data_IF_425538897675
#
_entry.id   IF_425538897675
#
_cell.length_a   1.000
_cell.length_b   1.000
_cell.length_c   1.000
_cell.angle_alpha   90.00
_cell.angle_beta   90.00
_cell.angle_gamma   90.00
#
_symmetry.space_group_name_H-M   'P 1'
#
loop_
_entity.id
_entity.type
_entity.pdbx_description
1 polymer ?
#
# COMPACT_ATOMS: atom_id res chain seq x y z
N UNK A 1 -41.84 14.01 51.35
CA UNK A 1 -40.64 13.12 51.49
C UNK A 1 -39.54 13.17 50.98
N UNK A 2 -38.42 14.52 50.87
CA UNK A 2 -37.36 14.32 51.74
C UNK A 2 -36.60 13.43 50.61
N UNK A 3 -35.14 13.80 50.23
CA UNK A 3 -34.52 15.54 51.01
C UNK A 3 -33.09 15.48 50.14
N UNK A 4 -32.29 16.30 50.02
CA UNK A 4 -30.68 16.66 49.29
C UNK A 4 -29.79 15.48 50.47
N UNK A 5 -28.71 15.26 49.62
CA UNK A 5 -27.98 15.08 50.56
C UNK A 5 -26.69 14.25 50.08
N UNK A 6 -26.17 15.43 48.92
CA UNK A 6 -24.32 15.44 49.17
C UNK A 6 -23.74 15.64 49.68
N UNK A 7 -22.57 15.09 50.24
CA UNK A 7 -21.36 15.66 50.97
C UNK A 7 -20.46 16.18 49.70
N UNK A 8 -20.06 17.38 50.07
CA UNK A 8 -18.64 18.33 49.68
C UNK A 8 -17.78 18.22 51.00
N UNK A 9 -16.37 17.78 50.31
CA UNK A 9 -15.11 18.61 50.97
C UNK A 9 -14.24 18.12 50.20
N UNK A 10 -13.57 18.90 49.46
CA UNK A 10 -12.05 19.85 49.56
C UNK A 10 -11.04 19.22 50.57
N UNK A 11 -9.79 19.50 49.75
CA UNK A 11 -9.10 20.40 48.80
C UNK A 11 -8.08 19.13 48.64
N UNK A 12 -7.19 19.64 47.39
CA UNK A 12 -5.64 19.45 46.96
C UNK A 12 -5.22 18.42 46.56
N UNK A 13 -4.64 18.87 45.11
CA UNK A 13 -3.36 18.37 44.21
C UNK A 13 -3.92 18.50 43.29
N UNK A 14 -3.34 19.63 42.58
CA UNK A 14 -2.82 20.02 40.80
C UNK A 14 -1.88 18.83 40.71
N UNK A 15 -1.93 18.36 39.24
CA UNK A 15 -0.60 18.32 38.81
C UNK A 15 -1.75 17.60 37.28
N UNK A 16 -1.28 18.69 35.94
CA UNK A 16 -2.16 18.81 35.02
C UNK A 16 -1.09 18.04 34.51
N UNK A 17 -1.07 16.25 34.54
CA UNK A 17 -0.25 15.70 33.61
C UNK A 17 -0.45 15.71 32.03
N UNK A 18 -0.43 17.23 31.23
CA UNK A 18 -0.14 17.11 29.65
C UNK A 18 1.33 16.27 29.67
N UNK A 19 0.68 15.06 29.35
CA UNK A 19 2.01 14.26 28.43
C UNK A 19 1.91 14.79 27.36
N UNK A 20 2.85 15.80 27.29
CA UNK A 20 3.47 16.78 26.15
C UNK A 20 4.26 14.91 25.42
N UNK A 21 4.09 14.33 24.34
CA UNK A 21 4.68 13.17 23.54
C UNK A 21 6.07 14.17 22.78
N UNK A 22 7.02 13.64 22.74
CA UNK A 22 8.26 14.42 21.92
C UNK A 22 7.78 15.15 20.68
N UNK A 23 7.63 16.28 20.54
CA UNK A 23 7.49 16.82 19.14
C UNK A 23 8.96 16.02 18.63
N UNK A 24 8.64 15.33 17.32
CA UNK A 24 9.69 14.71 16.21
C UNK A 24 9.27 15.44 15.16
N UNK A 25 10.09 16.14 14.83
CA UNK A 25 10.28 17.06 13.39
C UNK A 25 9.83 16.22 12.39
N UNK A 26 8.74 16.45 11.39
CA UNK A 26 8.68 15.41 10.29
C UNK A 26 8.94 16.43 8.86
N UNK A 27 10.25 16.35 8.99
CA UNK A 27 10.18 17.01 6.96
C UNK A 27 10.43 16.29 6.43
N UNK A 28 10.12 15.19 6.19
CA UNK A 28 10.04 14.06 5.19
C UNK A 28 8.72 14.04 4.63
N UNK A 29 8.19 14.76 3.98
CA UNK A 29 8.07 14.76 2.17
C UNK A 29 7.55 16.51 2.17
N UNK A 30 8.88 16.78 1.86
CA UNK A 30 9.17 18.42 0.79
C UNK A 30 8.66 17.95 -0.77
N UNK A 31 6.76 18.01 -1.25
CA UNK A 31 6.01 18.47 -2.17
C UNK A 31 6.64 19.81 -2.85
N UNK A 32 8.08 19.90 -3.26
CA UNK A 32 8.15 21.35 -3.61
C UNK A 32 7.77 20.98 -5.75
N UNK A 33 7.06 21.26 -6.23
CA UNK A 33 6.61 21.31 -7.62
C UNK A 33 5.08 22.05 -8.27
N UNK A 34 4.33 22.69 -7.90
CA UNK A 34 3.47 23.04 -9.18
C UNK A 34 2.95 24.66 -8.82
N UNK A 35 3.32 25.65 -9.24
CA UNK A 35 1.95 26.79 -9.15
C UNK A 35 2.30 27.06 -10.76
N UNK A 36 1.75 27.25 -11.09
CA UNK A 36 0.75 27.48 -12.67
C UNK A 36 1.93 28.48 -13.12
N UNK A 37 2.61 28.72 -14.04
CA UNK A 37 3.64 29.48 -14.88
C UNK A 37 2.51 30.22 -15.39
N UNK A 38 2.08 31.19 -15.70
CA UNK A 38 1.53 32.53 -16.21
C UNK A 38 2.32 32.96 -17.27
N UNK A 39 2.33 32.54 -18.78
CA UNK A 39 3.04 33.38 -19.49
C UNK A 39 2.28 34.23 -20.32
N UNK A 40 2.38 35.48 -19.70
CA UNK A 40 2.21 36.61 -20.17
C UNK A 40 2.71 36.60 -21.94
N UNK A 41 2.44 36.78 -23.31
CA UNK A 41 3.19 37.36 -24.20
C UNK A 41 4.20 37.77 -23.86
N UNK A 42 5.18 37.37 -24.50
CA UNK A 42 6.71 37.69 -24.63
C UNK A 42 6.72 39.15 -25.80
N UNK A 43 7.34 40.06 -24.88
CA UNK A 43 8.26 41.41 -25.60
C UNK A 43 9.15 40.96 -26.62
N UNK A 44 8.87 41.13 -27.70
CA UNK A 44 10.57 40.44 -28.53
C UNK A 44 12.10 40.90 -27.95
N UNK A 45 12.71 39.38 -27.92
CA UNK A 45 13.42 40.25 -26.97
C UNK A 45 15.13 40.22 -28.31
N UNK A 46 15.89 41.17 -27.91
CA UNK A 46 16.86 41.72 -28.71
C UNK A 46 18.20 40.34 -28.73
N UNK A 47 18.44 40.31 -30.13
CA UNK A 47 19.49 39.36 -30.09
C UNK A 47 21.03 39.98 -29.00
N UNK A 48 21.40 39.47 -27.94
CA UNK A 48 22.53 39.68 -27.39
C UNK A 48 22.57 38.92 -25.66
N UNK A 49 21.39 37.85 -25.25
CA UNK A 49 20.88 37.22 -23.91
C UNK A 49 20.79 36.05 -24.21
N UNK A 50 21.47 35.23 -25.27
CA UNK A 50 21.51 33.89 -25.46
C UNK A 50 22.33 32.92 -24.23
N UNK A 51 24.06 34.14 -23.86
CA UNK A 51 24.82 33.11 -22.95
C UNK A 51 24.62 33.27 -21.75
N UNK A 52 23.30 34.88 -21.12
CA UNK A 52 23.17 34.42 -19.87
C UNK A 52 21.92 33.84 -19.96
N UNK A 53 21.04 33.41 -20.90
CA UNK A 53 19.82 32.10 -20.45
C UNK A 53 20.43 31.01 -19.98
N UNK A 54 21.75 30.58 -21.15
CA UNK A 54 22.24 29.26 -20.97
C UNK A 54 22.80 29.11 -19.84
N UNK A 55 23.54 30.41 -18.95
CA UNK A 55 24.76 30.54 -17.81
C UNK A 55 23.33 30.08 -16.68
N UNK A 56 22.05 30.84 -16.81
CA UNK A 56 21.03 30.31 -15.75
C UNK A 56 20.27 29.61 -15.90
N UNK A 57 20.41 28.40 -16.93
CA UNK A 57 19.99 27.61 -16.93
C UNK A 57 21.04 26.21 -16.41
N UNK A 58 22.44 27.06 -16.64
CA UNK A 58 23.55 25.58 -16.01
C UNK A 58 23.54 26.13 -14.56
N UNK A 59 23.28 26.86 -14.31
CA UNK A 59 23.06 27.28 -12.61
C UNK A 59 22.52 26.57 -12.02
N UNK A 60 20.48 26.90 -12.47
CA UNK A 60 19.45 26.33 -12.06
C UNK A 60 19.82 24.52 -12.04
N UNK A 61 20.70 23.89 -13.41
CA UNK A 61 21.02 22.90 -13.39
C UNK A 61 21.28 22.33 -12.58
N UNK A 62 22.48 22.92 -11.97
CA UNK A 62 23.76 22.74 -10.63
C UNK A 62 22.58 22.99 -8.99
N UNK A 63 22.17 23.54 -8.96
CA UNK A 63 21.09 23.62 -8.23
C UNK A 63 20.29 22.42 -7.87
N UNK A 64 19.87 22.12 -9.07
CA UNK A 64 19.09 20.97 -8.97
C UNK A 64 19.47 19.59 -8.77
N UNK A 65 20.85 19.06 -9.57
CA UNK A 65 21.55 18.35 -8.74
C UNK A 65 21.80 18.92 -7.49
N UNK A 66 22.97 19.75 -6.83
CA UNK A 66 23.31 19.66 -5.62
C UNK A 66 21.88 19.00 -4.52
N UNK A 67 20.76 20.11 -4.71
CA UNK A 67 19.66 19.63 -3.88
C UNK A 67 19.03 18.12 -3.69
N UNK A 68 19.15 17.61 -5.31
CA UNK A 68 18.97 16.26 -5.29
C UNK A 68 19.98 15.50 -4.47
N UNK A 69 21.16 15.55 -4.64
CA UNK A 69 22.43 14.50 -3.69
C UNK A 69 22.18 15.19 -2.55
N UNK A 70 21.68 16.12 -1.74
CA UNK A 70 21.69 16.70 -0.54
C UNK A 70 20.04 15.80 -0.27
N UNK A 71 18.59 15.81 -0.76
CA UNK A 71 17.82 14.69 -0.63
C UNK A 71 18.31 12.99 -0.62
N UNK A 72 19.35 13.08 -1.38
CA UNK A 72 20.14 11.60 -1.54
C UNK A 72 20.81 11.30 -0.15
N UNK A 73 21.31 11.89 0.10
CA UNK A 73 22.26 11.71 1.51
C UNK A 73 21.46 11.58 2.81
N UNK A 74 20.13 11.90 3.30
CA UNK A 74 19.18 11.92 4.34
C UNK A 74 18.31 10.98 4.11
N UNK A 75 18.38 9.36 3.41
CA UNK A 75 18.15 8.25 3.55
C UNK A 75 19.27 7.65 4.28
N UNK A 76 17.90 7.68 5.60
CA UNK A 76 18.98 6.62 6.90
C UNK A 76 19.01 5.13 6.37
N UNK A 77 20.52 4.90 6.14
CA UNK A 77 20.84 3.81 5.19
C UNK A 77 19.92 2.02 6.19
N UNK A 78 19.57 1.46 5.48
CA UNK A 78 18.87 0.42 5.85
C UNK A 78 19.92 -0.49 6.89
N UNK A 79 19.40 -0.48 8.14
CA UNK A 79 20.06 -1.33 8.90
C UNK A 79 19.94 -2.86 9.08
N UNK A 80 21.18 -3.26 8.84
CA UNK A 80 20.73 -5.23 9.53
C UNK A 80 21.14 -5.62 10.41
N UNK A 81 19.74 -6.32 10.62
CA UNK A 81 19.37 -6.75 12.17
C UNK A 81 19.40 -8.35 11.97
N UNK A 82 20.10 -9.03 13.41
CA UNK A 82 19.72 -10.96 13.51
C UNK A 82 18.12 -10.59 14.18
N UNK A 83 17.17 -11.77 13.43
CA UNK A 83 15.89 -11.76 14.26
C UNK A 83 15.81 -12.49 15.43
N UNK A 84 14.88 -12.26 16.69
CA UNK A 84 14.79 -13.46 17.28
C UNK A 84 14.37 -14.59 16.99
N UNK A 85 14.83 -15.74 17.85
CA UNK A 85 13.72 -16.75 17.65
C UNK A 85 12.02 -16.37 17.30
N UNK A 86 11.50 -16.97 16.08
CA UNK A 86 9.99 -16.77 15.31
C UNK A 86 9.26 -16.74 16.85
N UNK A 87 9.19 -17.61 17.79
CA UNK A 87 8.25 -17.48 19.14
C UNK A 87 8.72 -16.79 20.30
N UNK A 88 9.70 -15.88 20.05
CA UNK A 88 10.32 -14.89 21.23
C UNK A 88 9.61 -13.75 21.05
N UNK A 89 9.01 -13.30 19.48
CA UNK A 89 8.28 -12.01 19.38
C UNK A 89 7.39 -12.13 19.67
N UNK A 90 6.60 -10.94 20.58
CA UNK A 90 5.10 -11.13 21.15
C UNK A 90 4.20 -10.64 20.43
N UNK A 91 4.27 -10.05 19.04
CA UNK A 91 3.28 -9.83 18.16
C UNK A 91 4.13 -10.22 16.66
N UNK A 92 3.61 -11.08 16.13
CA UNK A 92 4.08 -11.31 14.49
C UNK A 92 3.03 -10.42 13.36
N UNK A 93 3.34 -9.46 12.51
CA UNK A 93 2.61 -8.78 11.67
C UNK A 93 2.60 -9.21 10.34
N UNK A 94 2.00 -9.61 9.61
CA UNK A 94 1.86 -9.87 8.19
C UNK A 94 1.06 -9.09 7.46
N UNK A 95 1.48 -8.67 6.52
CA UNK A 95 0.90 -7.67 5.64
C UNK A 95 0.51 -8.55 4.63
N UNK A 96 -0.84 -8.96 4.35
CA UNK A 96 -1.40 -10.03 3.51
C UNK A 96 -2.29 -8.87 2.01
N UNK A 97 -1.83 -9.22 0.68
CA UNK A 97 -2.57 -8.49 0.26
C UNK A 97 -3.07 -9.36 -0.50
N UNK A 98 -3.48 -10.86 -0.62
CA UNK A 98 -3.81 -11.78 -1.07
C UNK A 98 -3.16 -12.16 -2.45
N UNK A 99 -1.66 -11.72 -3.37
CA UNK A 99 -0.50 -11.64 -4.11
C UNK A 99 -0.12 -12.93 -3.12
N UNK A 100 0.20 -13.53 -4.26
CA UNK A 100 1.27 -15.26 -4.38
C UNK A 100 2.54 -14.83 -2.98
N UNK A 101 3.09 -14.02 -3.33
CA UNK A 101 4.32 -13.14 -2.36
C UNK A 101 3.65 -13.22 -0.96
N UNK A 102 2.94 -12.57 -0.60
CA UNK A 102 2.53 -12.70 0.57
C UNK A 102 1.34 -13.63 1.25
N UNK A 103 0.79 -14.42 0.62
CA UNK A 103 0.27 -15.80 0.89
C UNK A 103 1.75 -16.86 1.07
N UNK A 104 2.89 -16.49 0.48
CA UNK A 104 3.83 -17.32 0.65
C UNK A 104 4.43 -16.91 2.07
N UNK A 105 4.57 -15.91 2.68
CA UNK A 105 5.25 -15.52 3.88
C UNK A 105 4.21 -16.06 4.61
N UNK A 106 2.68 -16.28 4.84
CA UNK A 106 2.09 -17.11 5.24
C UNK A 106 2.11 -18.90 5.56
N UNK A 107 2.59 -18.98 4.17
CA UNK A 107 2.76 -20.10 4.15
C UNK A 107 4.29 -20.89 4.79
N UNK A 108 5.56 -19.62 4.64
CA UNK A 108 6.63 -19.97 5.23
C UNK A 108 6.60 -20.21 6.63
N UNK A 109 5.53 -18.94 7.53
CA UNK A 109 5.72 -19.10 8.84
C UNK A 109 4.76 -19.87 9.61
N UNK A 110 4.07 -20.82 8.71
CA UNK A 110 3.09 -22.27 9.11
C UNK A 110 4.03 -23.24 9.23
N UNK A 111 5.10 -23.38 8.40
CA UNK A 111 6.36 -24.49 8.03
C UNK A 111 7.04 -24.12 9.12
N UNK A 112 7.49 -22.94 9.59
CA UNK A 112 8.36 -22.77 10.57
C UNK A 112 7.91 -22.79 12.08
N UNK A 113 6.95 -23.36 11.68
CA UNK A 113 6.53 -23.34 13.46
C UNK A 113 5.83 -22.24 13.99
N UNK A 114 5.80 -21.58 13.87
CA UNK A 114 5.34 -20.07 14.35
C UNK A 114 4.20 -20.02 15.28
N UNK A 115 4.02 -19.61 16.29
CA UNK A 115 2.27 -20.14 16.97
C UNK A 115 1.62 -19.12 16.81
N UNK A 116 0.56 -19.09 15.98
CA UNK A 116 -0.27 -18.55 15.36
C UNK A 116 -1.02 -17.28 16.49
N UNK A 117 -1.12 -17.98 17.94
CA UNK A 117 -1.52 -17.10 18.48
C UNK A 117 -1.24 -15.72 18.79
N UNK A 118 0.90 -15.89 17.89
CA UNK A 118 0.93 -14.22 17.96
C UNK A 118 0.37 -13.53 16.69
N UNK A 119 0.37 -14.07 15.47
CA UNK A 119 0.02 -13.74 14.21
C UNK A 119 -0.90 -12.66 14.42
N UNK A 120 -0.81 -11.63 13.55
CA UNK A 120 -1.95 -10.87 13.33
C UNK A 120 -1.83 -10.25 11.73
N UNK A 121 -2.73 -10.44 10.72
CA UNK A 121 -3.15 -10.14 9.30
C UNK A 121 -3.34 -8.70 9.48
N UNK A 122 -2.21 -7.87 8.08
CA UNK A 122 -2.50 -6.83 8.17
C UNK A 122 -3.37 -6.02 6.66
N UNK A 123 -4.08 -5.73 6.50
CA UNK A 123 -4.96 -5.26 5.05
C UNK A 123 -4.67 -4.20 5.00
N UNK A 124 -3.93 -3.30 4.10
CA UNK A 124 -4.02 -2.11 3.83
C UNK A 124 -5.18 -1.55 2.74
N UNK A 125 -6.47 -1.40 3.13
CA UNK A 125 -7.82 -0.76 2.37
C UNK A 125 -7.80 0.13 1.33
N UNK A 126 -7.20 -0.07 0.50
CA UNK A 126 -6.61 1.25 -0.61
C UNK A 126 -8.34 2.00 -1.07
N UNK A 127 -9.43 1.53 -1.08
CA UNK A 127 -10.63 1.47 -1.81
C UNK A 127 -11.39 2.24 -0.09
N UNK A 128 -10.85 2.32 1.05
CA UNK A 128 -11.39 2.99 2.44
C UNK A 128 -12.69 1.63 2.97
N UNK A 129 -12.94 1.93 4.18
CA UNK A 129 -14.06 1.18 4.76
C UNK A 129 -15.25 2.05 4.90
N UNK A 130 -16.14 1.35 5.41
CA UNK A 130 -17.38 2.22 6.07
C UNK A 130 -17.55 3.12 5.57
N UNK A 131 -18.14 4.35 6.12
CA UNK A 131 -18.38 5.75 4.87
C UNK A 131 -16.88 6.28 4.34
N UNK A 132 -16.12 5.97 4.59
CA UNK A 132 -14.95 6.04 3.61
C UNK A 132 -14.90 4.99 2.26
N UNK A 133 -15.67 3.96 2.46
CA UNK A 133 -15.25 3.14 1.20
C UNK A 133 -15.89 3.22 -0.22
N UNK A 134 -14.90 3.37 -1.28
CA UNK A 134 -15.35 3.62 -2.66
C UNK A 134 -14.56 2.74 -3.70
N UNK A 135 -15.05 1.65 -4.07
CA UNK A 135 -14.58 1.05 -4.52
C UNK A 135 -13.95 1.55 -6.28
N UNK A 136 -12.57 1.57 -6.32
CA UNK A 136 -12.07 2.19 -7.46
C UNK A 136 -11.15 1.50 -7.83
N UNK A 137 -9.82 1.31 -6.51
CA UNK A 137 -8.85 0.75 -6.83
C UNK A 137 -8.60 -0.93 -6.67
N UNK A 138 -9.11 -1.60 -6.20
CA UNK A 138 -8.87 -2.79 -5.26
C UNK A 138 -10.26 -3.66 -6.12
N UNK A 139 -9.56 -5.13 -6.40
CA UNK A 139 -10.61 -5.98 -7.24
C UNK A 139 -11.47 -6.50 -6.20
N UNK A 140 -12.98 -6.47 -6.07
CA UNK A 140 -13.51 -6.25 -4.67
C UNK A 140 -13.76 -7.62 -4.19
N UNK A 141 -12.97 -8.33 -4.88
CA UNK A 141 -12.78 -9.73 -4.06
C UNK A 141 -11.65 -9.98 -3.05
N UNK A 142 -10.77 -9.10 -2.98
CA UNK A 142 -9.36 -9.32 -2.38
C UNK A 142 -9.93 -9.44 -0.96
N UNK A 143 -10.59 -8.33 -0.37
CA UNK A 143 -10.77 -8.34 0.87
C UNK A 143 -11.07 -9.58 1.32
N UNK A 144 -12.47 -9.75 0.77
CA UNK A 144 -12.92 -11.69 1.56
C UNK A 144 -12.38 -12.24 1.18
N UNK A 145 -11.18 -12.41 0.10
CA UNK A 145 -10.19 -13.69 -0.08
C UNK A 145 -9.51 -13.30 1.23
N UNK A 146 -9.10 -12.21 1.45
CA UNK A 146 -7.98 -12.01 3.06
C UNK A 146 -8.66 -12.45 4.13
N UNK A 147 -10.19 -12.23 4.07
CA UNK A 147 -10.72 -12.88 5.50
C UNK A 147 -10.84 -14.26 4.99
N UNK A 148 -11.27 -15.00 4.49
CA UNK A 148 -11.25 -16.30 4.04
C UNK A 148 -9.82 -17.06 4.47
N UNK A 149 -9.18 -16.48 4.09
CA UNK A 149 -7.45 -17.28 4.57
C UNK A 149 -7.17 -16.75 6.19
N UNK A 150 -7.30 -15.67 6.60
CA UNK A 150 -7.61 -15.38 7.65
C UNK A 150 -8.16 -16.19 8.84
N UNK A 151 -9.56 -16.56 8.50
CA UNK A 151 -10.38 -17.53 9.52
C UNK A 151 -10.20 -19.00 9.02
N UNK A 152 -9.54 -19.45 8.16
CA UNK A 152 -8.83 -20.80 7.27
C UNK A 152 -7.66 -21.14 8.39
N UNK A 153 -6.83 -19.73 8.96
CA UNK A 153 -5.73 -20.22 9.95
C UNK A 153 -5.83 -19.95 11.11
N UNK A 154 -7.16 -19.54 11.58
CA UNK A 154 -7.82 -18.75 12.87
C UNK A 154 -7.03 -17.68 13.08
N UNK A 155 -6.65 -16.63 12.70
CA UNK A 155 -5.57 -15.57 12.85
C UNK A 155 -6.92 -14.28 12.73
N UNK A 156 -6.55 -13.31 13.40
CA UNK A 156 -6.72 -11.89 13.50
C UNK A 156 -6.74 -11.18 12.23
N UNK A 157 -7.74 -10.69 11.22
CA UNK A 157 -7.04 -9.64 9.96
C UNK A 157 -7.62 -8.62 10.71
N UNK A 158 -7.37 -7.25 10.57
CA UNK A 158 -6.85 -6.38 10.96
C UNK A 158 -6.73 -5.10 9.87
N UNK A 159 -7.53 -4.31 9.43
CA UNK A 159 -7.87 -2.91 8.59
C UNK A 159 -6.99 -1.47 8.82
N UNK A 160 -6.41 -1.07 7.61
CA UNK A 160 -5.97 0.47 8.10
C UNK A 160 -5.76 0.64 6.70
N UNK A 161 -6.61 2.61 6.37
CA UNK A 161 -6.94 3.49 5.32
C UNK A 161 -6.78 4.62 6.16
N UNK A 162 -6.80 5.67 4.68
CA UNK A 162 -6.66 6.51 4.78
C UNK A 162 -7.93 7.52 4.22
N UNK A 163 -8.28 8.31 5.11
CA UNK A 163 -9.99 8.69 4.81
C UNK A 163 -10.13 8.93 3.48
N UNK A 164 -11.25 8.77 2.91
CA UNK A 164 -11.90 8.51 1.56
C UNK A 164 -11.07 7.53 0.70
N UNK A 165 -9.97 6.56 1.12
CA UNK A 165 -8.98 5.47 0.58
C UNK A 165 -8.49 6.47 -0.43
N UNK A 166 -7.84 5.54 -1.04
CA UNK A 166 -6.64 6.12 -2.42
C UNK A 166 -7.73 7.50 -3.35
N UNK A 167 -8.75 6.98 -3.55
CA UNK A 167 -9.59 7.96 -3.83
C UNK A 167 -9.78 9.57 -3.37
N UNK A 168 -9.83 9.30 -1.82
CA UNK A 168 -9.60 10.61 -1.25
C UNK A 168 -8.36 11.28 -1.47
N UNK A 169 -7.30 11.08 -1.59
CA UNK A 169 -6.44 11.46 -1.86
C UNK A 169 -5.69 12.00 -3.31
N UNK A 170 -6.28 11.06 -4.32
CA UNK A 170 -6.18 11.32 -5.85
C UNK A 170 -7.00 12.72 -5.64
N UNK A 171 -8.33 12.72 -5.22
CA UNK A 171 -9.20 14.28 -5.43
C UNK A 171 -8.92 15.14 -4.28
N UNK A 172 -7.99 15.00 -3.79
CA UNK A 172 -7.47 16.47 -2.26
C UNK A 172 -7.37 17.52 -3.40
N UNK A 173 -8.07 18.71 -2.83
CA UNK A 173 -8.23 19.56 -3.10
C UNK A 173 -7.91 20.77 -1.57
N UNK A 174 -6.57 21.66 -2.07
CA UNK A 174 -6.21 22.87 -0.84
C UNK A 174 -6.64 22.37 0.58
N UNK A 175 -6.33 20.79 0.91
CA UNK A 175 -6.27 20.23 2.24
C UNK A 175 -5.25 19.20 2.95
N UNK A 176 -4.63 19.35 3.92
CA UNK A 176 -3.95 18.23 4.85
C UNK A 176 -4.16 17.16 3.95
N UNK A 177 -3.14 16.03 3.93
CA UNK A 177 -3.48 14.79 3.60
C UNK A 177 -4.25 13.84 4.29
N UNK A 178 -5.74 13.56 4.01
CA UNK A 178 -6.25 12.81 5.01
C UNK A 178 -5.75 11.78 6.11
N UNK A 179 -6.78 11.68 7.25
CA UNK A 179 -6.50 11.11 8.54
C UNK A 179 -6.14 9.41 8.06
N UNK A 180 -5.24 8.78 8.94
CA UNK A 180 -5.11 7.42 8.77
C UNK A 180 -6.72 6.77 9.78
N UNK A 181 -7.17 6.02 9.41
CA UNK A 181 -7.84 5.08 10.11
C UNK A 181 -7.34 3.79 10.81
N UNK A 182 -7.91 3.25 11.09
CA UNK A 182 -7.42 1.43 11.33
C UNK A 182 -8.66 1.05 12.28
N UNK A 183 -8.81 -0.12 11.95
CA UNK A 183 -9.61 -1.27 13.00
C UNK A 183 -8.73 -1.86 14.12
N UNK A 184 -8.84 -1.44 15.50
CA UNK A 184 -8.91 -2.62 16.57
C UNK A 184 -10.17 -3.13 17.50
N UNK A 185 -10.18 -4.50 17.63
CA UNK A 185 -11.12 -5.12 18.29
C UNK A 185 -12.53 -4.91 18.10
N UNK A 186 -12.99 -4.61 16.53
CA UNK A 186 -14.41 -3.95 16.29
C UNK A 186 -14.23 -2.47 15.98
N UNK A 187 -13.15 -2.11 16.46
CA UNK A 187 -13.48 -0.27 16.55
C UNK A 187 -12.42 0.56 15.91
N UNK A 188 -13.58 1.30 15.35
CA UNK A 188 -12.44 2.16 14.02
C UNK A 188 -11.51 3.18 15.00
N UNK A 189 -10.44 3.35 14.88
CA UNK A 189 -9.49 4.50 15.43
C UNK A 189 -8.83 5.52 14.07
N UNK A 190 -9.34 6.81 14.36
CA UNK A 190 -8.83 8.01 13.68
C UNK A 190 -7.70 8.12 14.38
N UNK A 191 -6.52 8.72 13.01
CA UNK A 191 -5.46 9.27 13.46
C UNK A 191 -6.05 10.47 12.71
N UNK A 192 -5.59 11.35 13.60
CA UNK A 192 -5.63 13.07 12.79
C UNK A 192 -4.89 13.19 12.26
N UNK A 193 -4.49 14.03 10.69
CA UNK A 193 -3.47 14.13 10.11
C UNK A 193 -3.43 16.06 10.80
N UNK A 194 -2.46 16.44 11.64
CA UNK A 194 -2.50 17.47 12.03
C UNK A 194 -1.10 18.66 11.54
N UNK A 195 0.25 18.02 10.65
CA UNK A 195 1.08 18.91 10.17
C UNK A 195 1.56 18.35 8.67
N UNK A 196 1.74 19.26 7.67
CA UNK A 196 1.94 18.95 6.85
C UNK A 196 1.35 20.26 5.63
N UNK A 197 1.58 20.78 4.65
CA UNK A 197 1.14 21.62 3.94
C UNK A 197 -0.28 21.42 3.28
N UNK A 198 -1.15 22.25 3.08
CA UNK A 198 -2.76 22.56 2.71
C UNK A 198 -2.33 22.14 0.96
N UNK A 199 -2.39 21.11 0.36
CA UNK A 199 -1.77 21.16 -1.05
C UNK A 199 -2.99 19.98 -1.85
N UNK A 200 -2.80 20.45 -3.49
CA UNK A 200 -4.08 19.88 -3.99
C UNK A 200 -3.16 18.52 -5.04
N UNK A 201 -3.79 17.43 -4.83
CA UNK A 201 -3.32 16.47 -5.68
C UNK A 201 -3.72 16.15 -6.92
N UNK A 202 -5.13 15.79 -7.22
CA UNK A 202 -5.72 15.75 -8.47
C UNK A 202 -4.88 14.95 -9.62
N UNK A 203 -4.06 13.89 -8.85
CA UNK A 203 -3.38 13.65 -10.23
C UNK A 203 -2.84 11.89 -10.33
N UNK A 204 -3.15 11.30 -10.63
CA UNK A 204 -2.66 9.61 -10.66
C UNK A 204 -1.46 9.59 -10.05
N UNK A 205 -1.39 8.39 -9.41
CA UNK A 205 0.04 8.01 -9.13
C UNK A 205 1.22 7.73 -10.27
N UNK A 206 2.38 7.90 -9.98
CA UNK A 206 3.29 8.03 -11.02
C UNK A 206 3.74 6.06 -11.35
N UNK A 207 3.76 5.78 -12.85
CA UNK A 207 4.63 4.55 -12.91
C UNK A 207 6.33 5.04 -12.55
N UNK A 208 6.58 5.15 -11.47
CA UNK A 208 8.08 5.12 -10.92
C UNK A 208 7.84 4.31 -9.84
N UNK A 209 9.68 3.75 -9.61
CA UNK A 209 9.79 3.68 -8.32
C UNK A 209 9.97 4.03 -7.08
N UNK A 210 9.95 5.32 -7.33
CA UNK A 210 10.03 6.40 -6.38
C UNK A 210 8.66 6.56 -5.48
N UNK A 211 8.54 6.04 -4.46
CA UNK A 211 6.93 6.58 -3.25
C UNK A 211 6.79 7.70 -3.12
N UNK A 212 7.44 8.82 -3.24
CA UNK A 212 6.77 10.08 -3.73
C UNK A 212 6.04 10.46 -4.96
N UNK A 213 6.51 9.95 -5.88
CA UNK A 213 5.80 10.41 -6.91
C UNK A 213 4.68 8.67 -7.49
N UNK A 214 4.76 8.18 -6.91
CA UNK A 214 4.32 6.30 -6.96
C UNK A 214 3.54 6.41 -5.60
N UNK A 215 2.68 7.65 -4.86
CA UNK A 215 2.04 8.09 -3.98
C UNK A 215 0.80 6.78 -3.51
N UNK A 216 0.50 6.31 -4.39
CA UNK A 216 -0.29 4.69 -3.96
C UNK A 216 0.08 4.38 -3.01
N UNK A 217 1.67 3.47 -2.98
CA UNK A 217 1.84 3.02 -2.01
C UNK A 217 2.42 3.85 -0.67
N UNK A 218 3.13 4.89 -0.64
CA UNK A 218 3.54 5.39 0.59
C UNK A 218 2.23 6.02 1.60
N UNK A 219 1.37 6.41 0.60
CA UNK A 219 0.32 7.26 1.09
C UNK A 219 -1.39 6.46 1.70
N UNK A 220 -1.31 5.34 0.62
CA UNK A 220 -2.22 3.95 1.02
C UNK A 220 -1.67 3.11 1.26
N UNK A 221 -0.46 2.45 1.81
CA UNK A 221 -0.24 1.58 2.23
C UNK A 221 0.48 1.41 3.80
N UNK A 222 1.95 1.98 3.11
CA UNK A 222 3.20 2.47 4.01
C UNK A 222 2.79 3.18 5.33
N UNK A 223 2.30 4.70 4.78
CA UNK A 223 1.70 6.23 6.18
C UNK A 223 0.41 4.68 6.79
N UNK A 224 -0.60 4.24 6.48
CA UNK A 224 -1.53 3.87 7.33
C UNK A 224 -0.59 3.03 8.36
N UNK A 225 -0.21 1.70 7.46
CA UNK A 225 0.81 1.45 8.37
C UNK A 225 1.93 1.49 9.38
N UNK A 226 2.56 2.13 8.98
CA UNK A 226 3.18 2.84 10.23
C UNK A 226 2.79 4.25 11.41
N UNK A 227 1.97 4.93 10.88
CA UNK A 227 1.17 5.32 11.75
C UNK A 227 0.03 4.33 13.00
N UNK A 228 -0.58 3.25 12.26
CA UNK A 228 -1.25 2.46 13.24
C UNK A 228 -0.19 1.62 13.84
N UNK A 229 1.71 1.71 13.41
CA UNK A 229 2.16 0.51 14.56
C UNK A 229 2.62 1.66 15.15
N UNK A 230 2.69 2.91 14.80
CA UNK A 230 3.46 4.00 16.19
C UNK A 230 2.72 4.20 16.85
N UNK A 231 1.40 4.38 17.08
CA UNK A 231 -0.14 4.85 17.79
C UNK A 231 -0.82 4.14 18.37
N UNK A 232 -1.09 2.72 17.96
CA UNK A 232 -1.74 1.70 18.49
C UNK A 232 -1.01 1.29 20.01
N UNK A 233 -1.76 1.37 21.29
CA UNK A 233 -1.46 1.00 22.34
C UNK A 233 -0.97 -0.54 22.31
N UNK A 234 -1.96 -1.48 21.74
CA UNK A 234 -0.67 -3.03 21.72
C UNK A 234 0.68 -3.11 21.39
N UNK A 235 0.98 -2.09 20.92
CA UNK A 235 2.20 -2.10 19.63
C UNK A 235 3.60 -1.33 20.87
N UNK A 236 2.77 -1.14 22.11
CA UNK A 236 3.95 -0.87 22.84
C UNK A 236 3.92 -1.39 24.13
N UNK A 237 5.57 -1.40 24.99
CA UNK A 237 5.84 -2.01 25.87
C UNK A 237 6.50 -1.02 26.74
N UNK A 238 6.93 -1.74 27.64
CA UNK A 238 8.12 -0.33 28.34
C UNK A 238 9.54 -0.20 28.26
N UNK A 239 10.15 0.31 28.86
CA UNK A 239 11.92 0.68 28.86
C UNK A 239 12.44 -0.40 29.31
N UNK A 240 11.75 -1.05 30.23
CA UNK A 240 12.77 -2.50 31.03
C UNK A 240 12.00 -3.61 30.43
N UNK A 241 10.82 -3.57 29.75
CA UNK A 241 10.69 -4.64 28.74
C UNK A 241 9.66 -4.08 27.43
N UNK A 242 10.60 -3.94 26.66
CA UNK A 242 9.90 -3.50 25.42
C UNK A 242 9.18 -4.39 24.76
N UNK A 243 7.99 -4.12 23.80
CA UNK A 243 7.55 -4.67 23.00
C UNK A 243 8.16 -5.50 21.53
N UNK A 244 8.03 -6.86 21.85
CA UNK A 244 8.91 -7.46 20.19
C UNK A 244 8.25 -7.50 19.01
N UNK A 245 8.37 -7.08 17.96
CA UNK A 245 7.30 -7.21 17.04
C UNK A 245 8.01 -7.54 16.09
N UNK A 246 7.73 -8.58 15.30
CA UNK A 246 8.10 -8.93 13.71
C UNK A 246 6.84 -8.47 12.65
N UNK A 247 7.54 -7.50 11.93
CA UNK A 247 6.79 -6.89 10.51
C UNK A 247 7.27 -7.63 9.34
N UNK A 248 6.05 -8.37 8.46
CA UNK A 248 6.39 -8.76 7.42
C UNK A 248 5.90 -8.64 6.29
N UNK A 249 6.49 -8.08 5.22
CA UNK A 249 6.21 -8.30 4.24
C UNK A 249 6.67 -8.93 2.84
N UNK A 250 6.46 -9.15 1.78
CA UNK A 250 6.58 -10.35 0.84
C UNK A 250 7.41 -9.63 -0.39
N UNK A 251 8.02 -8.78 -0.17
CA UNK A 251 8.92 -7.99 -1.66
C UNK A 251 10.07 -9.65 -2.20
N UNK A 252 10.21 -9.46 -3.25
CA UNK A 252 11.29 -10.63 -3.78
C UNK A 252 12.65 -9.42 -4.50
N UNK A 253 13.64 -9.64 -4.20
CA UNK A 253 14.66 -9.47 -5.06
C UNK A 253 14.67 -9.43 -6.76
N UNK A 254 14.37 -10.86 -7.15
CA UNK A 254 13.62 -11.19 -8.36
C UNK A 254 12.68 -10.25 -9.10
N UNK A 255 11.74 -9.51 -8.68
CA UNK A 255 11.39 -8.39 -9.04
C UNK A 255 11.69 -7.13 -9.62
N UNK A 256 12.94 -6.61 -9.82
CA UNK A 256 14.07 -5.99 -10.13
C UNK A 256 13.93 -4.63 -9.43
N UNK A 257 14.99 -3.26 -9.73
CA UNK A 257 14.93 -2.29 -9.97
C UNK A 257 15.33 -1.97 -8.15
N UNK A 258 14.69 -0.93 -7.71
CA UNK A 258 15.60 -1.16 -5.95
C UNK A 258 15.38 -2.22 -5.22
N UNK A 259 14.22 -2.98 -5.40
CA UNK A 259 14.28 -4.67 -4.66
C UNK A 259 15.25 -5.44 -4.80
N UNK A 260 15.94 -5.16 -5.81
CA UNK A 260 16.96 -6.13 -5.79
C UNK A 260 18.27 -5.76 -4.67
N UNK A 261 18.64 -4.77 -3.75
CA UNK A 261 19.01 -4.49 -2.90
C UNK A 261 18.41 -4.24 -1.32
N UNK A 262 17.28 -4.91 -2.06
CA UNK A 262 16.72 -4.67 -0.15
C UNK A 262 17.29 -6.16 0.32
N UNK A 263 17.61 -5.56 1.74
CA UNK A 263 17.97 -6.36 3.12
C UNK A 263 16.54 -7.43 3.45
N UNK A 264 17.20 -8.89 3.61
CA UNK A 264 16.24 -9.95 4.13
C UNK A 264 15.62 -9.59 5.41
N UNK A 265 16.53 -8.61 6.78
CA UNK A 265 16.38 -8.52 7.49
C UNK A 265 16.63 -7.27 7.92
N UNK A 266 15.92 -5.88 8.52
CA UNK A 266 16.47 -4.97 9.15
C UNK A 266 15.72 -4.32 10.05
N UNK A 267 16.23 -3.52 10.41
CA UNK A 267 15.46 -2.61 11.95
C UNK A 267 14.17 -1.70 11.36
N UNK A 268 12.78 -1.70 11.44
CA UNK A 268 11.94 -1.13 11.00
C UNK A 268 12.66 0.62 11.86
N UNK A 269 11.89 1.43 10.94
CA UNK A 269 12.09 3.21 11.79
C UNK A 269 10.93 3.32 12.96
N UNK A 270 10.07 2.38 12.99
CA UNK A 270 9.39 2.40 14.33
C UNK A 270 9.87 1.83 15.66
N UNK A 271 11.22 1.33 15.40
CA UNK A 271 11.53 0.50 16.32
C UNK A 271 11.56 1.98 17.94
N UNK A 272 11.91 1.68 19.17
CA UNK A 272 11.82 2.96 20.17
C UNK A 272 12.43 2.02 21.24
N UNK A 273 12.96 2.86 22.66
CA UNK A 273 13.21 2.22 23.49
C UNK A 273 12.18 1.42 24.15
N UNK A 274 10.40 1.99 23.83
CA UNK A 274 9.80 0.92 24.21
C UNK A 274 8.79 -0.15 23.56
N UNK A 275 9.14 -0.02 22.19
CA UNK A 275 8.83 -1.16 21.04
C UNK A 275 10.43 -1.30 20.11
N UNK A 276 10.78 -2.88 20.26
CA UNK A 276 11.64 -3.17 19.22
C UNK A 276 10.55 -3.52 17.86
N UNK A 277 10.96 -3.25 16.61
CA UNK A 277 10.36 -3.46 15.51
C UNK A 277 11.76 -4.29 14.42
N UNK A 278 11.77 -5.71 13.79
CA UNK A 278 12.50 -5.98 13.18
C UNK A 278 11.36 -6.19 11.54
N UNK A 279 11.87 -5.72 10.63
CA UNK A 279 11.10 -5.66 9.40
C UNK A 279 11.90 -6.76 8.62
N UNK A 280 11.13 -7.87 7.99
CA UNK A 280 11.39 -9.55 7.62
C UNK A 280 10.50 -9.38 6.43
N UNK A 281 11.64 -9.93 5.30
CA UNK A 281 11.04 -10.66 3.61
C UNK A 281 11.68 -11.77 4.07
N UNK A 282 10.66 -12.53 4.00
CA UNK A 282 10.84 -14.25 4.76
C UNK A 282 11.30 -15.07 3.15
N UNK A 283 10.49 -14.40 2.13
CA UNK A 283 10.40 -14.96 0.70
C UNK A 283 11.12 -13.95 -0.19
N UNK A 284 12.30 -13.70 0.42
CA UNK A 284 13.33 -12.17 -0.76
C UNK A 284 13.62 -13.02 -1.80
N UNK A 285 13.97 -13.80 -1.49
CA UNK A 285 15.59 -14.66 -2.14
C UNK A 285 14.17 -16.32 -3.08
N UNK A 286 13.11 -16.01 -3.18
CA UNK A 286 12.16 -17.11 -3.97
C UNK A 286 11.40 -16.57 -5.02
N UNK A 287 10.85 -17.50 -5.34
CA UNK A 287 10.86 -17.88 -6.79
C UNK A 287 9.28 -17.63 -7.02
N UNK A 288 8.90 -17.18 -8.01
CA UNK A 288 7.11 -17.38 -7.72
C UNK A 288 6.41 -18.50 -7.66
N UNK A 289 7.38 -19.12 -8.94
CA UNK A 289 6.83 -20.71 -8.78
C UNK A 289 6.53 -21.54 -7.79
N UNK A 290 7.73 -21.09 -6.67
CA UNK A 290 7.60 -21.80 -5.52
C UNK A 290 6.76 -21.47 -4.26
N UNK A 291 6.25 -19.99 -4.61
CA UNK A 291 5.03 -19.51 -3.98
C UNK A 291 3.44 -19.98 -4.05
N UNK A 292 3.50 -20.79 -5.70
CA UNK A 292 2.28 -21.55 -6.27
C UNK A 292 2.40 -22.70 -5.75
N UNK A 293 3.05 -23.09 -5.48
CA UNK A 293 3.97 -24.45 -5.27
C UNK A 293 3.11 -24.28 -3.62
N UNK A 294 3.86 -23.84 -2.85
CA UNK A 294 2.81 -23.71 -1.34
C UNK A 294 1.72 -23.74 -1.43
N UNK A 295 0.56 -23.12 -2.29
CA UNK A 295 -0.74 -22.81 -2.60
C UNK A 295 -1.15 -24.03 -3.22
N UNK A 296 -0.69 -25.11 -3.64
CA UNK A 296 -0.85 -26.67 -4.29
C UNK A 296 -0.61 -27.21 -2.77
N UNK A 297 0.49 -26.95 -1.80
CA UNK A 297 0.77 -28.14 -0.37
C UNK A 297 -0.29 -27.97 0.11
N UNK A 298 -0.65 -26.40 0.26
CA UNK A 298 -1.74 -26.05 1.42
C UNK A 298 -3.15 -26.31 0.84
N UNK A 299 -3.28 -26.78 -0.26
CA UNK A 299 -5.07 -26.75 -0.89
C UNK A 299 -5.53 -25.84 -0.81
N UNK A 300 -4.65 -24.61 -1.14
CA UNK A 300 -5.54 -23.20 -1.20
C UNK A 300 -5.32 -22.66 -2.63
N UNK A 301 -6.64 -21.92 -2.69
CA UNK A 301 -6.61 -21.51 -4.05
C UNK A 301 -6.01 -20.28 -4.14
N UNK A 302 -5.22 -19.87 -4.94
CA UNK A 302 -4.25 -19.10 -5.32
C UNK A 302 -5.73 -17.30 -5.69
N UNK A 303 -5.71 -16.64 -5.17
CA UNK A 303 -6.67 -15.33 -6.08
C UNK A 303 -6.92 -15.37 -6.93
N UNK A 304 -8.31 -14.86 -7.33
CA UNK A 304 -9.27 -15.25 -8.28
C UNK A 304 -8.41 -14.74 -9.62
N UNK A 305 -8.13 -13.62 -9.44
CA UNK A 305 -7.21 -12.76 -10.36
C UNK A 305 -6.27 -13.60 -11.35
N UNK A 306 -5.76 -14.52 -10.45
CA UNK A 306 -4.34 -15.59 -11.42
C UNK A 306 -5.34 -16.31 -12.14
N UNK A 307 -6.38 -16.69 -11.94
CA UNK A 307 -7.28 -17.61 -13.27
C UNK A 307 -7.60 -16.70 -14.09
N UNK A 308 -7.81 -15.33 -13.52
CA UNK A 308 -7.83 -14.54 -15.45
C UNK A 308 -6.85 -14.12 -15.94
N UNK A 309 -5.68 -14.82 -15.51
CA UNK A 309 -4.55 -14.59 -16.36
C UNK A 309 -3.36 -13.65 -16.27
N UNK A 310 -3.42 -12.94 -15.31
CA UNK A 310 -2.58 -11.52 -14.35
C UNK A 310 -2.16 -12.23 -13.57
N UNK A 311 -0.92 -11.69 -14.14
CA UNK A 311 0.48 -12.09 -13.85
C UNK A 311 0.68 -11.90 -12.22
N UNK A 312 0.27 -10.34 -11.73
CA UNK A 312 0.00 -10.43 -10.22
C UNK A 312 -1.23 -9.88 -9.91
N UNK A 313 -1.23 -9.83 -8.54
CA UNK A 313 -2.80 -9.72 -8.08
C UNK A 313 -2.21 -7.75 -7.14
N UNK A 314 -2.28 -6.57 -8.22
CA UNK A 314 -2.06 -5.74 -7.72
C UNK A 314 -3.89 -5.00 -7.87
N UNK A 315 -3.74 -4.05 -7.59
CA UNK A 315 -5.25 -3.18 -7.21
C UNK A 315 -5.42 -2.72 -9.52
N UNK A 316 -6.70 -3.10 -9.15
CA UNK A 316 -7.72 -3.68 -10.60
C UNK A 316 -7.28 -2.65 -11.33
N UNK A 317 -7.47 -1.10 -11.03
CA UNK A 317 -6.58 0.03 -11.37
C UNK A 317 -5.08 0.27 -11.62
N UNK A 318 -4.16 -0.77 -11.55
CA UNK A 318 -2.86 -0.08 -10.99
C UNK A 318 -2.21 0.70 -12.21
N UNK A 319 -1.75 1.18 -12.02
CA UNK A 319 -0.70 2.53 -12.56
C UNK A 319 0.34 1.64 -13.46
N UNK A 320 0.64 0.90 -13.29
CA UNK A 320 1.73 -0.46 -13.81
C UNK A 320 0.95 -1.34 -14.55
N UNK A 321 -0.30 -1.04 -15.27
CA UNK A 321 -1.00 -2.07 -15.64
C UNK A 321 -0.43 -2.06 -17.27
N UNK A 322 -0.46 -2.65 -18.23
CA UNK A 322 -0.08 -3.13 -19.28
C UNK A 322 -1.28 -2.68 -20.35
N UNK A 323 -1.08 -2.46 -21.75
CA UNK A 323 -2.65 -2.12 -22.65
C UNK A 323 -3.40 -3.32 -22.53
N UNK A 324 -2.88 -4.67 -22.70
CA UNK A 324 -3.48 -5.52 -22.74
C UNK A 324 -4.38 -6.34 -21.52
N UNK A 325 -3.65 -5.41 -20.22
CA UNK A 325 -4.60 -5.79 -18.91
C UNK A 325 -5.20 -4.68 -18.81
N UNK A 326 -5.34 -3.37 -19.40
CA UNK A 326 -6.16 -2.25 -19.52
C UNK A 326 -7.58 -2.85 -20.88
N UNK A 327 -7.35 -3.62 -21.64
CA UNK A 327 -8.09 -4.37 -22.67
C UNK A 327 -9.12 -5.38 -21.90
N UNK A 328 -8.37 -6.55 -21.14
CA UNK A 328 -9.04 -7.33 -20.40
C UNK A 328 -10.13 -6.72 -19.30
N UNK A 329 -9.83 -5.97 -18.56
CA UNK A 329 -10.59 -5.25 -17.75
C UNK A 329 -11.51 -4.10 -18.17
N UNK A 330 -11.39 -3.43 -19.74
CA UNK A 330 -12.68 -2.87 -20.48
C UNK A 330 -13.62 -4.01 -20.88
N UNK A 331 -13.40 -5.27 -21.08
CA UNK A 331 -14.12 -6.29 -21.95
C UNK A 331 -15.10 -6.86 -20.30
N UNK A 332 -14.30 -7.04 -18.99
CA UNK A 332 -14.60 -7.87 -17.96
C UNK A 332 -15.69 -7.00 -16.92
N UNK A 333 -15.17 -5.64 -16.95
CA UNK A 333 -15.53 -4.71 -16.10
C UNK A 333 -15.49 -2.91 -16.65
N UNK A 334 -16.44 -2.88 -18.23
CA UNK A 334 -16.44 -1.72 -18.97
C UNK A 334 -16.60 -0.29 -17.66
N UNK A 335 -17.65 -0.76 -16.79
CA UNK A 335 -18.09 0.26 -15.62
C UNK A 335 -16.67 1.11 -15.19
N UNK A 336 -15.98 0.24 -14.40
CA UNK A 336 -14.77 0.60 -13.71
C UNK A 336 -13.63 1.20 -14.68
N UNK A 337 -13.79 0.81 -16.18
CA UNK A 337 -12.48 1.77 -16.68
C UNK A 337 -12.83 3.09 -17.06
N UNK A 338 -14.57 2.73 -17.73
CA UNK A 338 -15.32 4.19 -17.85
C UNK A 338 -15.11 4.89 -16.60
N UNK A 339 -15.60 4.61 -14.92
CA UNK A 339 -14.96 5.67 -14.21
C UNK A 339 -13.79 6.15 -13.75
N UNK A 340 -12.92 4.99 -14.31
CA UNK A 340 -11.62 5.73 -14.71
C UNK A 340 -11.11 7.18 -15.41
N UNK A 341 -11.71 6.85 -16.57
CA UNK A 341 -11.42 7.21 -17.65
C UNK A 341 -12.11 9.10 -17.65
N UNK A 342 -13.47 9.13 -16.73
CA UNK A 342 -14.17 10.07 -15.95
C UNK A 342 -13.94 10.67 -15.10
N UNK A 343 -13.17 9.96 -14.25
CA UNK A 343 -11.90 10.97 -13.61
C UNK A 343 -10.49 11.42 -14.06
N UNK A 344 -10.11 10.99 -15.12
CA UNK A 344 -8.79 11.14 -16.00
C UNK A 344 -9.52 12.70 -16.47
N UNK A 345 -10.78 12.65 -17.17
CA UNK A 345 -11.49 14.04 -17.44
C UNK A 345 -11.78 15.26 -16.33
N UNK A 346 -11.89 14.73 -15.67
CA UNK A 346 -12.46 15.31 -14.29
C UNK A 346 -11.27 16.44 -13.36
N UNK A 347 -9.91 15.59 -13.66
CA UNK A 347 -8.44 15.77 -13.26
C UNK A 347 -7.70 16.91 -13.88
N UNK A 348 -8.17 16.36 -15.45
CA UNK A 348 -6.75 16.73 -16.69
C UNK A 348 -5.58 16.54 -16.86
N UNK A 349 -5.54 14.81 -15.83
CA UNK A 349 -4.59 13.94 -15.68
C UNK A 349 -4.90 12.21 -16.22
N UNK A 350 -3.54 11.86 -16.70
CA UNK A 350 -4.18 10.02 -16.90
C UNK A 350 -3.49 9.37 -15.99
N UNK A 351 -3.60 7.97 -16.29
CA UNK A 351 -3.56 7.09 -15.36
C UNK A 351 -1.78 6.56 -16.29
N UNK A 352 -1.84 7.05 -17.57
CA UNK A 352 -0.32 6.60 -18.47
C UNK A 352 0.12 7.94 -18.46
N UNK A 353 1.72 8.28 -19.12
CA UNK A 353 2.35 9.27 -19.35
C UNK A 353 2.01 9.99 -20.57
N UNK A 354 1.16 8.81 -21.29
CA UNK A 354 1.32 9.60 -22.64
C UNK A 354 -0.15 9.12 -23.43
N UNK A 355 -1.22 8.07 -22.31
CA UNK A 355 -2.44 8.00 -22.90
C UNK A 355 -3.35 8.13 -21.88
N UNK A 356 -4.83 8.04 -22.26
CA UNK A 356 -5.92 7.57 -21.40
C UNK A 356 -6.10 6.21 -21.21
N UNK A 357 -6.94 5.63 -20.27
CA UNK A 357 -7.33 4.97 -20.07
C UNK A 357 -7.67 3.86 -20.92
N UNK A 358 -8.68 4.48 -21.73
CA UNK A 358 -9.46 4.09 -22.93
C UNK A 358 -8.62 3.58 -24.04
N UNK A 359 -7.87 5.22 -24.43
CA UNK A 359 -6.51 4.63 -25.39
C UNK A 359 -5.60 3.66 -24.94
N UNK A 360 -5.07 3.32 -23.58
CA UNK A 360 -4.63 2.38 -23.79
C UNK A 360 -5.31 1.11 -23.41
N UNK A 361 -5.85 1.16 -23.16
CA UNK A 361 -7.30 -0.05 -23.64
C UNK A 361 -7.61 -0.68 -25.03
N UNK A 362 -7.23 0.24 -25.87
CA UNK A 362 -7.90 0.11 -27.58
C UNK A 362 -6.59 -0.12 -28.22
N UNK A 363 -5.07 -0.07 -27.53
CA UNK A 363 -4.67 -0.66 -28.13
C UNK A 363 -3.90 -2.05 -27.54
N UNK A 364 -4.16 -2.97 -26.58
CA UNK A 364 -4.37 -4.22 -26.33
C UNK A 364 -5.05 -5.24 -27.01
N UNK A 365 -4.75 -6.33 -26.38
CA UNK A 365 -5.21 -7.54 -27.26
C UNK A 365 -5.39 -8.43 -25.53
N UNK A 366 -6.76 -8.43 -25.39
CA UNK A 366 -7.51 -8.94 -24.08
C UNK A 366 -7.26 -10.43 -24.14
N UNK A 367 -7.47 -11.25 -25.15
CA UNK A 367 -6.80 -12.78 -25.24
C UNK A 367 -5.30 -12.88 -25.21
N UNK A 368 -4.40 -11.81 -25.03
CA UNK A 368 -3.44 -12.34 -23.90
C UNK A 368 -3.02 -11.91 -22.63
N UNK A 369 -4.51 -11.68 -22.22
CA UNK A 369 -4.41 -11.94 -20.48
C UNK A 369 -5.29 -12.95 -19.94
N UNK A 370 -6.65 -12.67 -20.55
CA UNK A 370 -8.06 -13.51 -20.75
C UNK A 370 -7.41 -15.06 -20.84
N UNK A 371 -7.94 -16.18 -20.42
CA UNK A 371 -8.02 -17.71 -20.98
C UNK A 371 -9.74 -17.60 -21.41
N UNK A 372 -10.00 -16.87 -23.13
CA UNK A 372 -10.75 -16.81 -23.59
C UNK A 372 -11.26 -18.50 -23.67
N UNK A 373 -10.52 -19.57 -23.92
CA UNK A 373 -10.68 -20.78 -24.07
C UNK A 373 -11.19 -21.74 -23.14
N UNK A 374 -11.00 -20.85 -22.07
CA UNK A 374 -11.44 -21.57 -20.51
C UNK A 374 -12.95 -21.69 -20.23
N UNK A 375 -13.73 -23.19 -19.74
CA UNK A 375 -14.69 -23.08 -19.36
C UNK A 375 -15.20 -22.39 -18.26
N UNK A 376 -14.65 -21.91 -17.24
CA UNK A 376 -14.75 -21.66 -16.08
C UNK A 376 -14.08 -19.99 -16.20
N UNK A 377 -13.71 -19.51 -16.87
CA UNK A 377 -13.34 -17.87 -17.33
C UNK A 377 -14.77 -17.28 -16.91
N UNK A 378 -16.35 -17.62 -17.00
CA UNK A 378 -17.35 -16.60 -16.48
C UNK A 378 -17.39 -16.60 -14.57
N UNK A 379 -16.96 -18.10 -14.74
CA UNK A 379 -17.28 -18.13 -13.26
C UNK A 379 -15.59 -17.25 -12.38
N UNK A 380 -14.53 -17.49 -12.78
CA UNK A 380 -13.41 -16.69 -12.69
C UNK A 380 -13.55 -15.35 -12.88
N UNK A 381 -14.33 -14.77 -13.07
CA UNK A 381 -14.98 -13.13 -13.93
C UNK A 381 -16.00 -12.89 -12.59
N UNK A 382 -16.99 -13.94 -12.43
CA UNK A 382 -17.80 -13.78 -10.97
C UNK A 382 -17.26 -13.54 -9.79
N UNK A 383 -16.15 -14.49 -9.63
CA UNK A 383 -15.46 -14.60 -8.26
C UNK A 383 -14.31 -13.50 -7.89
N UNK A 384 -13.39 -12.61 -9.33
CA UNK A 384 -13.11 -12.06 -8.81
C UNK A 384 -13.51 -10.09 -8.87
N UNK A 385 -15.11 -10.45 -9.49
CA UNK A 385 -15.86 -9.08 -9.01
C UNK A 385 -16.57 -9.23 -8.59
N UNK A 386 -16.95 -10.03 -7.42
CA UNK A 386 -17.68 -10.49 -6.32
C UNK A 386 -16.97 -9.93 -5.08
N UNK A 387 -17.53 -9.36 -4.11
CA UNK A 387 -17.26 -9.36 -2.61
C UNK A 387 -17.60 -10.47 -1.15
N UNK A 388 -18.31 -11.58 -2.37
CA UNK A 388 -18.36 -12.49 -1.44
C UNK A 388 -17.35 -13.37 -1.85
N UNK A 389 -16.30 -14.16 -0.79
CA UNK A 389 -15.35 -15.07 -0.80
C UNK A 389 -15.80 -16.25 0.52
N UNK A 390 -15.62 -17.18 0.19
CA UNK A 390 -15.94 -17.81 1.87
C UNK A 390 -14.47 -18.75 1.93
N UNK A 391 -14.71 -19.69 3.01
CA UNK A 391 -13.76 -20.35 3.49
C UNK A 391 -13.51 -22.04 2.55
N UNK A 392 -14.81 -21.97 2.26
CA UNK A 392 -15.22 -22.83 1.18
C UNK A 392 -14.88 -22.96 -0.42
N UNK A 393 -14.82 -21.62 -0.69
CA UNK A 393 -13.78 -21.28 -2.06
C UNK A 393 -12.72 -21.16 -1.80
N UNK A 394 -12.14 -20.90 -0.90
CA UNK A 394 -10.98 -21.02 -0.61
C UNK A 394 -10.08 -22.34 -0.77
N UNK A 395 -10.59 -23.34 -0.16
CA UNK A 395 -10.28 -24.88 -0.52
C UNK A 395 -10.78 -25.41 -1.38
N UNK A 396 -9.83 -25.94 -2.67
CA UNK A 396 -10.13 -26.40 -3.82
C UNK A 396 -10.35 -27.69 -3.48
N UNK A 397 -10.97 -28.80 -4.13
CA UNK A 397 -11.18 -30.11 -4.13
C UNK A 397 -9.95 -30.66 -4.75
N UNK A 398 -9.92 -30.12 -6.06
CA UNK A 398 -8.73 -30.55 -7.45
C UNK A 398 -8.13 -29.12 -7.37
N UNK A 399 -7.21 -29.19 -7.00
CA UNK A 399 -6.21 -27.77 -6.91
C UNK A 399 -5.65 -27.66 -8.51
N UNK A 400 -6.01 -26.57 -9.26
CA UNK A 400 -5.28 -26.15 -10.38
C UNK A 400 -4.63 -25.04 -10.45
N UNK A 401 -3.56 -25.62 -11.15
CA UNK A 401 -2.31 -24.11 -11.55
C UNK A 401 -3.40 -23.05 -12.06
N UNK A 402 -2.93 -21.97 -11.64
CA UNK A 402 -3.64 -20.90 -12.40
C UNK A 402 -2.57 -20.28 -13.83
N UNK A 403 -3.55 -19.93 -14.46
CA UNK A 403 -2.85 -19.35 -16.04
C UNK A 403 -1.64 -18.13 -15.76
N UNK A 404 -2.37 -17.30 -14.74
CA UNK A 404 -1.56 -16.22 -14.13
C UNK A 404 -0.20 -16.75 -13.68
N UNK A 405 -0.17 -17.78 -13.13
CA UNK A 405 1.38 -18.41 -12.80
C UNK A 405 2.68 -18.48 -13.37
N UNK A 406 2.22 -18.80 -14.40
CA UNK A 406 2.95 -18.87 -15.34
C UNK A 406 3.71 -17.11 -16.43
N UNK A 407 3.07 -16.11 -16.26
CA UNK A 407 3.04 -15.19 -16.54
C UNK A 407 4.17 -14.28 -15.76
N UNK A 408 5.06 -13.46 -16.70
CA UNK A 408 6.12 -12.36 -15.89
C UNK A 408 5.39 -11.32 -15.08
N UNK A 409 6.33 -10.32 -14.25
CA UNK A 409 5.85 -9.36 -13.65
C UNK A 409 5.77 -8.39 -14.77
N UNK A 410 4.54 -8.31 -15.81
CA UNK A 410 4.42 -7.71 -16.60
C UNK A 410 3.74 -6.27 -16.12
N UNK A 411 4.25 -5.39 -16.50
CA UNK A 411 3.96 -3.78 -15.94
C UNK A 411 4.97 -3.24 -14.86
N UNK A 412 6.66 -4.38 -14.32
CA UNK A 412 6.33 -3.86 -13.28
C UNK A 412 7.23 -2.14 -13.61
N UNK A 413 7.72 -1.47 -12.23
CA UNK A 413 8.95 -0.24 -12.30
C UNK A 413 9.94 -0.81 -12.62
N UNK A 414 10.33 -0.40 -13.61
CA UNK A 414 11.71 -0.57 -14.43
C UNK A 414 12.43 0.26 -13.35
#
# INVERSE_FOLDING_TARGET
>A
MFDDMYPKRETGFEHDLRLEAPELDFDFFEDDFCGPVIIEPATPIQEGDSDKLEQLTLDLSIEIEERNQDHTEKKTKAEPVELFPLNEYDTVILHLSGGADSMGCLFWLKKEGLDFSKLEIWHQAVDGKGEDYNEFWDWPVTEAYCEAVAEAFGVPIYYQWREGGLYGELMRENRLAGDVLYMDKGNIVRLETKKGKHSTRKRFPAQSADLMRRWCSASGKSDPARRTLNNNPRYVGSTFKPKKILFITGERRSEGGNRSNYLKAEKHSSTTRKRIVHHWRPVIDETKASMFELHREFGIMPHPVYYLGFGRVSCMGCVFSTAHQWAALQHIAGERVERFAQTEQLIGHTVDVKLTVVEKAAKGAMEKVLPLNDPNLPRWIEMALSRSFTTEDLFTKEWIMPIGASRGCDGGAQ
#
